data_IF_066240661228
#
_entry.id   IF_066240661228
#
_cell.length_a   1.000
_cell.length_b   1.000
_cell.length_c   1.000
_cell.angle_alpha   90.00
_cell.angle_beta   90.00
_cell.angle_gamma   90.00
#
_symmetry.space_group_name_H-M   'P 1'
#
loop_
_entity.id
_entity.type
_entity.pdbx_description
1 polymer ?
#
# COMPACT_ATOMS: atom_id res chain seq x y z
N UNK A 1 60.65 -54.66 -0.56
CA UNK A 1 59.90 -55.19 -2.34
C UNK A 1 59.36 -54.62 -2.59
N UNK A 2 59.32 -53.35 -3.42
CA UNK A 2 58.30 -53.11 -4.33
C UNK A 2 58.36 -53.09 -5.75
N UNK A 3 57.96 -53.83 -6.78
CA UNK A 3 57.07 -52.72 -7.51
C UNK A 3 55.90 -53.18 -7.33
N UNK A 4 54.12 -52.55 -8.34
CA UNK A 4 53.97 -51.26 -9.09
C UNK A 4 52.59 -51.30 -9.67
N UNK A 5 52.13 -50.42 -10.03
CA UNK A 5 51.14 -50.09 -11.00
C UNK A 5 50.03 -50.66 -11.22
N UNK A 6 48.44 -49.83 -11.39
CA UNK A 6 47.45 -50.06 -11.97
C UNK A 6 46.31 -49.35 -11.92
N UNK A 7 45.60 -48.28 -13.46
CA UNK A 7 44.76 -47.51 -12.95
C UNK A 7 43.36 -48.21 -12.84
N UNK A 8 42.22 -47.76 -12.46
CA UNK A 8 41.28 -47.03 -13.24
C UNK A 8 40.09 -46.91 -12.53
N UNK A 9 39.74 -45.12 -12.15
CA UNK A 9 38.53 -44.21 -12.16
C UNK A 9 37.19 -45.10 -12.09
N UNK A 10 36.33 -45.09 -11.49
CA UNK A 10 34.58 -45.40 -11.61
C UNK A 10 34.38 -44.35 -11.16
N UNK A 11 33.55 -43.20 -11.99
CA UNK A 11 32.98 -41.90 -11.41
C UNK A 11 31.91 -42.38 -11.51
N UNK A 12 31.09 -42.04 -10.67
CA UNK A 12 29.70 -42.53 -9.72
C UNK A 12 28.87 -41.84 -10.79
N UNK A 13 28.21 -42.32 -11.40
CA UNK A 13 27.27 -42.01 -12.56
C UNK A 13 26.10 -40.93 -11.87
N UNK A 14 26.17 -39.83 -13.08
CA UNK A 14 25.26 -39.31 -13.04
C UNK A 14 23.80 -39.68 -13.55
N UNK A 15 23.17 -39.25 -12.35
CA UNK A 15 21.64 -39.32 -12.49
C UNK A 15 20.93 -38.46 -11.23
N UNK A 16 20.84 -37.12 -11.68
CA UNK A 16 19.46 -36.53 -10.80
C UNK A 16 20.37 -35.45 -9.89
N UNK A 17 20.78 -34.73 -9.91
CA UNK A 17 20.55 -33.41 -9.33
C UNK A 17 18.82 -32.72 -9.27
N UNK A 18 18.24 -33.32 -8.42
CA UNK A 18 16.79 -32.22 -7.87
C UNK A 18 17.53 -31.43 -7.21
N UNK A 19 18.18 -30.24 -7.83
CA UNK A 19 18.37 -29.10 -7.29
C UNK A 19 16.94 -28.46 -6.67
N UNK A 20 16.89 -28.80 -5.85
CA UNK A 20 15.43 -28.25 -4.80
C UNK A 20 16.24 -26.69 -4.23
N UNK A 21 15.83 -26.11 -5.30
CA UNK A 21 15.60 -24.76 -5.53
C UNK A 21 14.82 -24.17 -4.61
N UNK A 22 15.12 -23.77 -3.24
CA UNK A 22 13.94 -23.10 -2.55
C UNK A 22 12.93 -21.77 -3.49
N UNK A 23 11.52 -22.22 -3.78
CA UNK A 23 11.11 -21.38 -4.12
C UNK A 23 10.14 -20.22 -3.94
N UNK A 24 10.81 -19.43 -3.27
CA UNK A 24 10.49 -17.95 -2.71
C UNK A 24 10.59 -16.98 -4.67
N UNK A 25 9.13 -16.93 -4.54
CA UNK A 25 9.38 -15.69 -5.86
C UNK A 25 9.17 -15.92 -7.19
N UNK A 26 8.47 -16.29 -7.46
CA UNK A 26 7.83 -16.43 -8.93
C UNK A 26 7.27 -15.47 -9.92
N UNK A 27 8.18 -13.88 -9.30
CA UNK A 27 7.71 -12.91 -9.79
C UNK A 27 8.59 -12.36 -11.05
N UNK A 28 7.88 -12.69 -12.27
CA UNK A 28 7.67 -12.59 -13.41
C UNK A 28 7.32 -10.97 -13.42
N UNK A 29 9.03 -10.09 -14.00
CA UNK A 29 8.20 -8.78 -13.90
C UNK A 29 8.34 -8.48 -15.60
N UNK A 30 6.77 -9.00 -15.66
CA UNK A 30 6.43 -8.24 -17.21
C UNK A 30 5.77 -7.67 -17.21
N UNK A 31 6.23 -6.35 -17.49
CA UNK A 31 5.41 -4.66 -17.54
C UNK A 31 4.80 -5.18 -18.93
N UNK A 32 3.44 -6.12 -18.93
CA UNK A 32 3.23 -5.49 -19.89
C UNK A 32 1.67 -4.36 -19.71
N UNK A 33 1.67 -2.96 -20.20
CA UNK A 33 0.94 -2.26 -20.61
C UNK A 33 0.53 -2.70 -22.29
N UNK A 34 -1.13 -3.33 -21.84
CA UNK A 34 -1.54 -3.27 -23.22
C UNK A 34 -3.15 -3.49 -22.44
N UNK A 35 -3.69 -2.36 -22.55
CA UNK A 35 -5.23 -2.27 -22.33
C UNK A 35 -5.74 -2.62 -23.68
N UNK A 36 -6.76 -3.52 -23.81
CA UNK A 36 -7.35 -4.04 -24.95
C UNK A 36 -8.94 -4.39 -24.20
N UNK A 37 -9.52 -3.34 -24.83
CA UNK A 37 -11.47 -3.54 -24.59
C UNK A 37 -11.71 -4.66 -24.10
N UNK A 38 -12.65 -4.53 -22.75
CA UNK A 38 -13.17 -5.81 -22.51
C UNK A 38 -13.30 -7.27 -22.20
N UNK A 39 -11.67 -7.37 -21.83
CA UNK A 39 -11.28 -8.36 -21.14
C UNK A 39 -11.74 -8.17 -19.69
N UNK A 40 -12.28 -9.46 -19.06
CA UNK A 40 -12.53 -9.74 -17.78
C UNK A 40 -11.49 -8.79 -17.03
N UNK A 41 -11.32 -8.07 -16.03
CA UNK A 41 -10.31 -7.34 -15.47
C UNK A 41 -9.82 -8.81 -14.55
N UNK A 42 -8.50 -9.43 -15.30
CA UNK A 42 -7.87 -10.52 -14.60
C UNK A 42 -7.37 -10.03 -13.16
N UNK A 43 -8.15 -10.44 -12.35
CA UNK A 43 -8.12 -10.45 -10.78
C UNK A 43 -6.05 -11.29 -10.80
N UNK A 44 -5.20 -9.80 -10.14
CA UNK A 44 -4.16 -10.29 -9.73
C UNK A 44 -4.20 -11.89 -9.05
N UNK A 45 -3.26 -12.72 -9.13
CA UNK A 45 -3.10 -14.14 -8.90
C UNK A 45 -2.62 -13.74 -7.37
N UNK A 46 -2.12 -13.06 -6.90
CA UNK A 46 -1.20 -12.86 -6.07
C UNK A 46 -2.52 -12.22 -4.20
N UNK A 47 -3.73 -11.25 -5.10
CA UNK A 47 -4.45 -11.66 -4.48
C UNK A 47 -5.49 -12.63 -3.60
N UNK A 48 -5.10 -13.67 -3.66
CA UNK A 48 -5.63 -15.22 -3.68
C UNK A 48 -4.52 -15.84 -2.64
N UNK A 49 -3.18 -15.71 -3.05
CA UNK A 49 -2.44 -15.69 -2.06
C UNK A 49 -2.62 -14.86 -0.40
N UNK A 50 -3.08 -13.89 -0.65
CA UNK A 50 -2.91 -13.09 0.53
C UNK A 50 -4.61 -13.09 1.35
N UNK A 51 -5.39 -13.67 1.00
CA UNK A 51 -6.66 -14.08 0.73
C UNK A 51 -6.21 -15.56 2.00
N UNK A 52 -5.91 -16.23 1.58
CA UNK A 52 -5.15 -18.26 2.12
C UNK A 52 -4.37 -17.62 3.40
N UNK A 53 -3.40 -16.54 3.22
CA UNK A 53 -2.73 -16.10 4.47
C UNK A 53 -3.73 -15.54 5.61
N UNK A 54 -5.01 -15.42 5.11
CA UNK A 54 -5.51 -14.39 6.14
C UNK A 54 -5.51 -13.34 6.21
N UNK A 55 -5.12 -12.29 5.46
CA UNK A 55 -4.85 -10.88 5.37
C UNK A 55 -6.89 -10.41 5.57
N UNK A 56 -6.77 -9.29 6.04
CA UNK A 56 -7.92 -8.95 6.71
C UNK A 56 -8.53 -8.33 5.25
N UNK A 57 -9.91 -8.72 5.01
CA UNK A 57 -11.08 -7.93 3.91
C UNK A 57 -10.39 -6.55 3.50
N UNK A 58 -10.26 -5.70 4.34
CA UNK A 58 -9.95 -4.37 4.10
C UNK A 58 -8.63 -4.13 2.95
N UNK A 59 -7.81 -4.76 3.02
CA UNK A 59 -6.28 -4.73 2.85
C UNK A 59 -6.57 -5.43 1.39
N UNK A 60 -7.35 -6.63 1.18
CA UNK A 60 -7.69 -7.14 -0.35
C UNK A 60 -8.71 -6.46 -0.57
N UNK A 61 -9.50 -5.46 -0.45
CA UNK A 61 -10.18 -4.02 -1.20
C UNK A 61 -9.08 -3.32 -1.24
N UNK A 62 -8.15 -3.04 -0.56
CA UNK A 62 -7.29 -2.21 -1.44
C UNK A 62 -6.14 -2.62 -2.08
N UNK A 63 -5.83 -3.75 -2.24
CA UNK A 63 -4.90 -4.03 -3.30
C UNK A 63 -5.58 -4.61 -4.55
N UNK A 64 -6.87 -4.49 -4.33
CA UNK A 64 -7.63 -4.28 -5.70
C UNK A 64 -7.91 -3.20 -6.61
N UNK A 65 -8.13 -2.42 -5.48
CA UNK A 65 -7.94 -1.19 -6.26
C UNK A 65 -6.94 -0.01 -6.24
N UNK A 66 -5.98 -0.05 -5.81
CA UNK A 66 -4.38 0.28 -5.83
C UNK A 66 -3.21 -0.33 -6.88
N UNK A 67 -3.71 -1.96 -6.39
CA UNK A 67 -2.53 -2.79 -7.08
C UNK A 67 -1.71 -3.68 -6.08
N UNK A 68 -1.66 -4.66 -6.06
CA UNK A 68 -0.53 -5.19 -4.85
C UNK A 68 0.90 -5.17 -4.62
N UNK A 69 0.58 -4.43 -5.91
CA UNK A 69 2.89 -3.91 -5.37
C UNK A 69 2.18 -2.87 -4.43
N UNK A 70 1.22 -1.71 -4.67
CA UNK A 70 1.25 -0.52 -3.47
C UNK A 70 1.35 -1.56 -2.16
N UNK A 71 0.49 -2.08 -1.76
CA UNK A 71 -0.13 -3.32 -0.23
C UNK A 71 1.63 -3.20 -0.01
N UNK A 72 2.30 -4.05 -1.01
CA UNK A 72 3.33 -5.04 -0.31
C UNK A 72 4.38 -3.82 0.23
N UNK A 73 3.98 -2.74 -0.24
CA UNK A 73 5.17 -2.12 -0.09
C UNK A 73 4.61 -1.18 1.09
N UNK A 74 3.30 -0.54 1.27
CA UNK A 74 2.97 -0.08 2.10
C UNK A 74 3.50 -1.08 3.22
N UNK A 75 3.08 -2.17 3.49
CA UNK A 75 3.30 -3.14 4.47
C UNK A 75 4.44 -3.44 4.82
N UNK A 76 5.27 -3.57 3.97
CA UNK A 76 6.73 -3.28 4.31
C UNK A 76 7.79 -2.09 5.01
N UNK A 77 6.90 -1.48 4.92
CA UNK A 77 7.14 0.51 5.47
C UNK A 77 6.81 0.14 7.07
N UNK A 78 5.00 -0.09 7.24
CA UNK A 78 4.82 -0.41 7.90
C UNK A 78 5.22 -1.12 8.83
N UNK A 79 5.73 -2.45 8.44
CA UNK A 79 6.54 -3.75 9.78
C UNK A 79 7.95 -3.19 9.95
N UNK A 80 8.67 -2.06 9.23
CA UNK A 80 9.47 -2.04 9.62
C UNK A 80 9.31 -0.78 10.83
N UNK A 81 8.44 0.06 10.93
CA UNK A 81 8.50 1.14 12.11
C UNK A 81 7.11 0.83 13.24
N UNK A 82 6.46 -0.33 13.10
CA UNK A 82 5.39 -0.68 13.97
C UNK A 82 5.98 -1.42 15.29
N UNK A 83 5.71 -1.42 16.06
CA UNK A 83 4.96 -2.15 17.14
C UNK A 83 4.80 -3.66 16.67
N UNK A 84 5.35 -4.72 16.71
CA UNK A 84 4.36 -5.81 16.58
C UNK A 84 3.87 -6.14 17.66
N UNK A 85 2.51 -6.09 18.10
CA UNK A 85 1.42 -6.69 19.16
C UNK A 85 1.83 -8.08 19.05
N UNK A 86 2.09 -8.39 20.66
CA UNK A 86 2.05 -9.94 20.82
C UNK A 86 1.37 -10.52 20.43
N UNK A 87 0.35 -10.54 19.73
CA UNK A 87 -0.41 -11.76 19.32
C UNK A 87 0.50 -11.66 17.89
N UNK A 88 1.36 -11.32 17.22
CA UNK A 88 2.25 -11.48 15.85
C UNK A 88 1.67 -10.40 14.84
N UNK A 89 0.59 -9.45 15.28
CA UNK A 89 0.05 -8.16 13.94
C UNK A 89 1.21 -6.75 14.04
N UNK A 90 0.62 -6.29 13.01
CA UNK A 90 1.19 -4.82 12.61
C UNK A 90 -0.39 -4.41 12.81
N UNK A 91 -0.57 -3.43 13.98
CA UNK A 91 -1.15 -2.38 14.59
C UNK A 91 -0.97 -1.10 14.06
N UNK A 92 -1.90 -0.34 13.17
CA UNK A 92 -1.55 0.85 12.76
C UNK A 92 -2.78 1.83 13.78
N UNK A 93 -2.65 2.83 14.47
CA UNK A 93 -3.37 3.49 14.49
C UNK A 93 -3.50 5.08 13.94
N UNK A 94 -4.47 5.21 13.60
CA UNK A 94 -4.86 6.40 12.62
C UNK A 94 -6.04 7.14 12.82
N UNK A 95 -5.59 9.02 13.12
CA UNK A 95 -6.10 8.90 13.51
C UNK A 95 -7.34 9.21 12.58
N UNK A 96 -8.63 9.20 12.70
CA UNK A 96 -10.12 8.87 11.91
C UNK A 96 -9.73 9.87 10.19
N UNK A 97 -10.28 9.60 9.39
CA UNK A 97 -9.96 10.41 8.16
C UNK A 97 -10.70 11.64 8.64
N UNK A 98 -12.11 12.03 9.17
CA UNK A 98 -12.72 13.30 9.46
C UNK A 98 -11.82 14.51 9.96
N UNK A 99 -10.92 13.61 10.96
CA UNK A 99 -9.58 14.82 11.37
C UNK A 99 -8.79 15.39 10.66
N UNK A 100 -8.61 14.68 9.34
CA UNK A 100 -7.56 15.26 8.70
C UNK A 100 -8.38 16.08 7.87
N UNK A 101 -9.61 15.49 7.37
CA UNK A 101 -10.55 16.88 6.49
C UNK A 101 -10.54 17.79 7.29
N UNK A 102 -10.95 17.71 8.32
CA UNK A 102 -11.37 18.73 9.08
C UNK A 102 -10.07 19.80 9.14
N UNK A 103 -8.81 19.22 9.63
CA UNK A 103 -7.26 19.99 9.77
C UNK A 103 -7.25 20.47 8.15
N UNK A 104 -7.50 19.65 7.13
CA UNK A 104 -7.13 20.37 5.42
C UNK A 104 -8.20 21.62 5.44
N UNK A 105 -9.98 21.93 5.54
CA UNK A 105 -10.95 22.72 5.52
C UNK A 105 -10.26 23.80 6.66
N UNK A 106 -9.80 23.70 7.80
CA UNK A 106 -9.63 24.86 8.41
C UNK A 106 -8.01 25.49 8.20
N UNK A 107 -7.11 24.95 7.30
CA UNK A 107 -5.61 25.84 6.84
C UNK A 107 -6.51 26.40 5.78
N UNK A 108 -7.38 25.62 4.56
CA UNK A 108 -7.49 26.37 3.86
C UNK A 108 -8.40 28.09 3.74
N UNK A 109 -9.27 27.57 5.37
CA UNK A 109 -9.90 28.88 5.56
C UNK A 109 -8.91 30.01 6.51
N UNK A 110 -8.19 29.41 6.69
CA UNK A 110 -7.13 30.70 7.06
C UNK A 110 -6.42 31.50 6.09
N UNK A 111 -5.91 30.34 4.91
CA UNK A 111 -5.41 30.85 3.85
C UNK A 111 -6.15 31.86 2.98
N UNK A 112 -7.57 31.58 3.11
CA UNK A 112 -8.58 32.39 2.07
C UNK A 112 -8.71 33.98 3.18
N UNK A 113 -8.77 33.43 4.25
CA UNK A 113 -8.50 34.61 5.34
C UNK A 113 -7.38 35.61 4.70
N UNK A 114 -6.36 35.48 5.16
CA UNK A 114 -5.29 35.72 4.97
C UNK A 114 -5.04 36.89 3.80
N UNK A 115 -5.83 35.63 2.40
CA UNK A 115 -5.99 36.85 0.95
C UNK A 115 -6.99 37.54 1.36
N UNK A 116 -7.47 37.70 2.42
CA UNK A 116 -8.65 39.33 2.57
C UNK A 116 -10.19 39.22 1.82
N UNK A 117 -9.93 37.44 2.08
CA UNK A 117 -11.32 37.14 1.36
C UNK A 117 -12.64 37.16 2.59
N UNK A 118 -13.63 37.27 2.55
CA UNK A 118 -14.96 37.57 3.59
C UNK A 118 -15.32 36.21 3.65
N UNK A 119 -16.08 36.60 4.84
CA UNK A 119 -16.74 35.15 5.24
C UNK A 119 -17.64 34.19 4.56
N UNK A 120 -18.72 35.17 3.89
CA UNK A 120 -19.53 34.98 2.78
C UNK A 120 -19.29 34.20 1.19
N UNK A 121 -17.76 34.73 0.89
CA UNK A 121 -17.35 34.24 0.03
C UNK A 121 -16.18 33.05 0.20
N UNK A 122 -15.75 32.43 1.15
CA UNK A 122 -15.07 31.56 1.93
C UNK A 122 -16.23 30.53 2.36
N UNK A 123 -17.48 30.93 2.42
CA UNK A 123 -18.54 29.89 2.73
C UNK A 123 -18.45 28.78 1.32
N UNK A 124 -18.90 29.96 0.42
CA UNK A 124 -18.89 29.27 -1.31
C UNK A 124 -17.88 28.86 -1.24
N UNK A 125 -16.63 29.26 -1.50
CA UNK A 125 -15.62 28.59 -1.97
C UNK A 125 -15.13 27.14 -1.09
N UNK A 126 -15.52 26.84 -0.11
CA UNK A 126 -15.73 25.80 0.64
C UNK A 126 -16.48 24.33 -0.34
N UNK A 127 -17.81 25.75 -0.36
CA UNK A 127 -18.82 24.52 -1.03
C UNK A 127 -18.24 23.56 -2.28
N UNK A 128 -17.76 24.91 -3.22
CA UNK A 128 -17.78 24.40 -3.98
C UNK A 128 -15.95 23.64 -4.57
N UNK A 129 -15.23 23.87 -4.19
CA UNK A 129 -13.61 23.12 -3.70
C UNK A 129 -13.74 22.12 -2.97
N UNK A 130 -14.39 22.12 -1.67
CA UNK A 130 -14.54 20.59 -1.01
C UNK A 130 -15.64 20.21 -0.78
N UNK A 131 -16.60 20.65 -1.26
CA UNK A 131 -18.25 20.08 -0.86
C UNK A 131 -18.28 20.30 0.38
N UNK A 132 -17.96 21.17 0.83
CA UNK A 132 -17.84 21.10 2.71
C UNK A 132 -19.04 22.63 3.10
N UNK A 133 -19.85 22.09 3.74
CA UNK A 133 -21.20 22.82 3.78
C UNK A 133 -20.98 23.41 5.63
N UNK A 134 -20.29 24.85 5.56
CA UNK A 134 -20.14 24.90 7.73
C UNK A 134 -20.91 26.35 7.36
N UNK A 135 -21.39 26.65 8.70
CA UNK A 135 -22.01 27.46 8.96
C UNK A 135 -21.16 28.63 9.20
N UNK A 136 -21.43 30.16 8.97
CA UNK A 136 -20.82 31.46 8.81
C UNK A 136 -20.55 31.48 10.40
N UNK A 137 -21.04 31.21 11.18
CA UNK A 137 -20.80 31.37 12.63
C UNK A 137 -19.50 30.53 12.70
N UNK A 138 -19.21 29.12 12.28
CA UNK A 138 -18.23 28.58 12.61
C UNK A 138 -17.00 29.20 11.78
N UNK A 139 -17.00 29.60 10.68
CA UNK A 139 -16.15 30.55 9.82
C UNK A 139 -15.24 31.58 10.65
N UNK A 140 -16.18 32.66 11.19
CA UNK A 140 -15.83 33.37 12.20
C UNK A 140 -15.11 33.06 13.21
N UNK A 141 -15.61 32.25 14.32
CA UNK A 141 -15.10 31.76 14.86
C UNK A 141 -13.50 31.07 14.34
N UNK A 142 -13.29 30.76 13.61
CA UNK A 142 -12.00 29.71 13.05
C UNK A 142 -11.60 31.22 13.15
N UNK A 143 -12.04 32.13 11.98
CA UNK A 143 -10.84 33.56 11.88
C UNK A 143 -10.31 34.22 13.36
N UNK A 144 -11.44 34.57 14.08
CA UNK A 144 -11.15 34.64 15.72
C UNK A 144 -9.95 34.32 16.48
N UNK A 145 -9.54 32.79 16.25
CA UNK A 145 -8.84 32.04 16.56
C UNK A 145 -7.38 32.14 16.28
N UNK A 146 -7.38 32.36 14.78
CA UNK A 146 -5.71 32.57 13.94
C UNK A 146 -5.30 34.08 14.12
#
# INVERSE_FOLDING_TARGET
MSPGVGRVGARHGCIGLSGGGGGYLNICTGSNFEEKNGAAKKIDPRLDELREMGMQRFWLSAAERFGVDWLLEFWRMADADIDVSQNGMVSMAFRPYRSYMRYQRNRYIEELVNRGIGPDEIRTLLRQQLGEEISKRHILRLVQKG
#
